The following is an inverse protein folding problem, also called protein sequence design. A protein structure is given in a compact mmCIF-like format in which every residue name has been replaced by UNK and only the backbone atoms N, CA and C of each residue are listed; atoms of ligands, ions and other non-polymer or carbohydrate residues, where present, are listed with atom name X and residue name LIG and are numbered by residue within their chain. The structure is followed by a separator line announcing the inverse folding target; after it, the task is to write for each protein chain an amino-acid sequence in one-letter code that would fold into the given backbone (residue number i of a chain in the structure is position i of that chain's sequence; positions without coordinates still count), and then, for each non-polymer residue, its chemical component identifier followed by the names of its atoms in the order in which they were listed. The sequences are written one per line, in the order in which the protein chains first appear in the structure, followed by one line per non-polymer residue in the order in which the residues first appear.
data_IF_459432394381
#
_entry.id   IF_459432394381
#
_cell.length_a   1.000
_cell.length_b   1.000
_cell.length_c   1.000
_cell.angle_alpha   90.00
_cell.angle_beta   90.00
_cell.angle_gamma   90.00
#
_symmetry.space_group_name_H-M   'P 1'
#
loop_
_entity.id
_entity.type
_entity.pdbx_description
1 polymer ?
#
# COMPACT_ATOMS: atom_id res chain seq x y z
N UNK A 1 40.27 51.01 37.72
CA UNK A 1 39.86 50.33 38.74
C UNK A 1 39.55 49.26 38.79
N UNK A 2 40.54 47.99 38.11
CA UNK A 2 40.44 46.36 38.60
C UNK A 2 38.67 46.15 37.71
N UNK A 3 39.08 44.97 36.70
CA UNK A 3 39.40 43.69 36.08
C UNK A 3 39.14 42.48 36.97
N UNK A 4 38.79 41.69 36.38
CA UNK A 4 38.81 40.25 36.77
C UNK A 4 37.61 39.51 36.45
N UNK A 5 36.79 38.92 35.21
CA UNK A 5 37.63 37.86 34.72
C UNK A 5 37.19 36.57 34.23
N UNK A 6 37.57 35.89 33.16
CA UNK A 6 37.00 34.71 32.16
C UNK A 6 36.12 34.78 31.24
N UNK A 7 36.45 34.73 29.89
CA UNK A 7 37.15 33.81 29.45
C UNK A 7 36.45 32.52 29.46
N UNK A 8 35.87 31.64 28.37
CA UNK A 8 36.00 31.51 26.52
C UNK A 8 34.96 30.81 25.93
N UNK A 9 34.62 31.08 24.75
CA UNK A 9 35.00 30.41 23.35
C UNK A 9 34.23 29.47 22.70
N UNK A 10 34.07 29.11 21.74
CA UNK A 10 33.43 29.19 20.31
C UNK A 10 32.94 27.62 20.65
N UNK A 11 31.91 27.39 19.79
CA UNK A 11 31.92 26.36 18.44
C UNK A 11 30.14 26.08 18.21
N UNK A 12 30.07 25.88 17.06
CA UNK A 12 28.80 25.59 16.57
C UNK A 12 28.53 24.07 16.27
N UNK A 13 27.34 23.92 16.52
CA UNK A 13 27.17 22.44 16.36
C UNK A 13 25.48 22.58 15.97
N UNK A 14 25.19 22.50 14.64
CA UNK A 14 24.23 22.21 14.30
C UNK A 14 23.47 20.89 14.87
N UNK A 15 22.46 21.13 15.68
CA UNK A 15 21.80 19.80 15.68
C UNK A 15 21.28 19.22 14.33
N UNK A 16 21.26 18.67 13.55
CA UNK A 16 20.90 18.04 12.30
C UNK A 16 19.94 17.01 12.99
N UNK A 17 18.33 17.59 12.82
CA UNK A 17 17.79 16.11 13.37
C UNK A 17 17.48 15.30 11.89
N UNK A 18 18.34 14.12 12.76
CA UNK A 18 18.50 12.97 11.76
C UNK A 18 17.45 12.21 12.08
N UNK A 19 16.49 12.44 11.02
CA UNK A 19 14.77 11.55 10.84
C UNK A 19 15.39 10.29 10.50
N UNK A 20 15.70 9.07 10.86
CA UNK A 20 16.33 7.78 11.12
C UNK A 20 15.09 7.70 10.33
N UNK A 21 14.47 7.53 9.11
CA UNK A 21 13.74 6.60 8.52
C UNK A 21 13.79 5.44 7.70
N UNK A 22 13.58 4.55 9.04
CA UNK A 22 13.91 2.98 8.53
C UNK A 22 12.03 2.77 8.01
N UNK A 23 12.23 2.40 6.89
CA UNK A 23 11.38 1.45 6.56
C UNK A 23 11.61 0.88 5.13
N UNK A 24 11.62 -0.66 5.07
CA UNK A 24 12.34 -1.43 4.19
C UNK A 24 11.94 -0.90 2.77
N UNK A 25 12.44 -0.48 1.86
CA UNK A 25 12.46 -0.61 0.64
C UNK A 25 12.76 -1.99 0.36
N UNK A 26 12.57 -3.11 -0.59
CA UNK A 26 12.57 -4.26 -0.17
C UNK A 26 13.41 -4.46 -1.86
N UNK A 27 14.82 -3.96 -1.89
CA UNK A 27 15.71 -4.37 -2.95
C UNK A 27 16.22 -5.50 -2.60
N UNK A 28 16.06 -6.03 -4.43
CA UNK A 28 16.27 -7.12 -4.32
C UNK A 28 17.72 -7.46 -5.07
N UNK A 29 18.96 -8.08 -4.58
CA UNK A 29 20.43 -7.96 -4.97
C UNK A 29 20.58 -8.93 -5.72
N UNK A 30 20.85 -8.86 -7.16
CA UNK A 30 20.75 -9.55 -7.69
C UNK A 30 22.44 -9.44 -8.37
N UNK A 31 23.47 -10.40 -7.76
CA UNK A 31 24.52 -11.28 -8.82
C UNK A 31 25.90 -11.43 -7.84
N UNK A 32 25.96 -13.05 -8.22
CA UNK A 32 27.39 -13.18 -8.26
C UNK A 32 27.49 -14.54 -9.38
N UNK A 33 28.39 -14.65 -10.61
CA UNK A 33 28.63 -14.88 -11.75
C UNK A 33 29.65 -16.15 -10.96
N UNK A 34 30.06 -17.80 -11.52
CA UNK A 34 30.84 -17.85 -11.86
C UNK A 34 30.62 -19.23 -13.05
N UNK A 35 31.28 -18.91 -14.04
CA UNK A 35 31.60 -19.39 -15.22
C UNK A 35 31.77 -20.52 -15.11
N UNK A 36 30.91 -22.00 -16.22
CA UNK A 36 31.78 -22.70 -16.39
C UNK A 36 30.95 -23.90 -18.08
N UNK A 37 32.50 -23.98 -18.46
CA UNK A 37 32.43 -24.33 -19.54
C UNK A 37 30.90 -25.04 -20.21
N UNK A 38 30.84 -25.25 -21.59
CA UNK A 38 30.33 -26.58 -22.20
C UNK A 38 30.65 -27.94 -22.25
N UNK A 39 29.66 -28.84 -22.77
CA UNK A 39 30.02 -30.32 -22.55
C UNK A 39 29.07 -31.11 -21.44
N UNK A 40 27.64 -30.94 -21.60
CA UNK A 40 27.29 -32.19 -21.17
C UNK A 40 25.51 -32.60 -20.79
N UNK A 41 25.18 -32.24 -22.55
CA UNK A 41 23.67 -32.84 -22.56
C UNK A 41 23.64 -34.06 -22.71
N UNK A 42 22.13 -34.80 -22.46
CA UNK A 42 21.89 -35.84 -23.08
C UNK A 42 22.34 -37.03 -22.08
N UNK A 43 20.45 -37.67 -21.58
CA UNK A 43 20.02 -38.41 -20.39
C UNK A 43 20.20 -38.66 -19.33
N UNK A 44 19.07 -38.34 -18.79
CA UNK A 44 17.94 -39.28 -17.65
C UNK A 44 16.24 -38.46 -17.67
N UNK A 45 15.55 -38.07 -18.89
CA UNK A 45 14.88 -38.02 -18.29
C UNK A 45 13.88 -38.96 -19.44
N UNK A 46 13.71 -40.61 -19.04
CA UNK A 46 12.59 -41.44 -19.31
C UNK A 46 12.32 -42.21 -18.42
N UNK A 47 11.55 -42.23 -17.07
CA UNK A 47 10.55 -43.20 -16.62
C UNK A 47 9.24 -42.78 -16.40
N UNK A 48 8.34 -42.93 -16.63
CA UNK A 48 6.64 -42.88 -16.22
C UNK A 48 6.64 -42.95 -14.61
N UNK A 49 5.93 -42.17 -14.19
CA UNK A 49 4.63 -42.18 -12.93
C UNK A 49 3.74 -41.82 -13.36
N UNK A 50 2.18 -42.27 -14.02
CA UNK A 50 0.83 -42.13 -13.84
C UNK A 50 0.08 -40.52 -13.45
N UNK A 51 -0.44 -40.03 -14.77
CA UNK A 51 -0.94 -39.05 -14.46
C UNK A 51 -2.24 -39.17 -14.03
N UNK A 52 -3.33 -38.51 -13.14
CA UNK A 52 -4.38 -38.39 -12.73
C UNK A 52 -5.28 -37.48 -13.65
N UNK A 53 -6.43 -37.66 -13.97
CA UNK A 53 -7.29 -37.36 -14.69
C UNK A 53 -7.94 -36.04 -14.14
N UNK A 54 -7.62 -34.47 -14.47
CA UNK A 54 -7.76 -33.39 -13.61
C UNK A 54 -7.90 -32.21 -14.59
N UNK A 55 -8.50 -32.32 -16.30
CA UNK A 55 -8.45 -32.14 -17.08
C UNK A 55 -9.55 -30.98 -17.21
N UNK A 56 -10.85 -30.75 -16.70
CA UNK A 56 -12.09 -29.81 -16.32
C UNK A 56 -11.45 -28.60 -15.07
N UNK A 57 -10.78 -28.75 -13.80
CA UNK A 57 -10.50 -27.91 -13.15
C UNK A 57 -9.32 -27.05 -13.26
N UNK A 58 -8.48 -27.49 -14.65
CA UNK A 58 -7.64 -26.59 -15.09
C UNK A 58 -8.34 -25.67 -16.29
N UNK A 59 -9.17 -25.85 -17.10
CA UNK A 59 -9.75 -25.21 -17.66
C UNK A 59 -11.08 -24.07 -17.45
N UNK A 60 -11.44 -24.46 -16.26
CA UNK A 60 -12.46 -23.38 -15.23
C UNK A 60 -11.38 -22.52 -14.86
N UNK A 61 -9.98 -22.91 -14.44
CA UNK A 61 -9.19 -21.81 -13.92
C UNK A 61 -8.87 -20.89 -14.55
N UNK A 62 -8.23 -21.48 -16.02
CA UNK A 62 -8.02 -20.72 -17.06
C UNK A 62 -8.67 -19.47 -17.84
N UNK A 63 -10.09 -19.81 -17.67
CA UNK A 63 -10.99 -19.04 -18.68
C UNK A 63 -11.88 -18.17 -17.42
N UNK A 64 -11.88 -18.34 -16.13
CA UNK A 64 -11.78 -16.96 -15.45
C UNK A 64 -10.61 -16.04 -15.31
N UNK A 65 -9.04 -16.53 -15.40
CA UNK A 65 -7.93 -15.64 -15.06
C UNK A 65 -7.53 -14.69 -16.66
N UNK A 66 -9.02 -15.71 -17.88
CA UNK A 66 -8.77 -15.03 -19.38
C UNK A 66 -10.03 -13.76 -19.36
N UNK A 67 -10.67 -14.19 -18.87
CA UNK A 67 -12.00 -12.77 -18.45
C UNK A 67 -11.76 -11.93 -18.06
N UNK A 68 -10.78 -12.18 -16.98
CA UNK A 68 -10.53 -11.06 -15.87
C UNK A 68 -9.47 -10.26 -16.42
N UNK A 69 -8.56 -10.80 -17.37
CA UNK A 69 -7.62 -10.31 -18.04
C UNK A 69 -8.23 -9.29 -18.80
N UNK A 70 -9.58 -10.05 -19.57
CA UNK A 70 -10.28 -8.91 -20.79
C UNK A 70 -10.48 -7.95 -20.10
N UNK A 71 -11.20 -8.08 -19.10
CA UNK A 71 -11.87 -6.94 -18.22
C UNK A 71 -10.95 -5.93 -17.74
N UNK A 72 -9.77 -6.34 -17.29
CA UNK A 72 -8.83 -5.27 -16.98
C UNK A 72 -8.24 -4.25 -17.92
N UNK A 73 -8.09 -5.34 -18.94
CA UNK A 73 -7.74 -4.19 -20.52
C UNK A 73 -8.67 -3.40 -21.07
N UNK A 74 -9.67 -3.64 -20.85
CA UNK A 74 -11.59 -2.83 -21.40
C UNK A 74 -11.38 -1.72 -20.18
N UNK A 75 -10.89 -1.88 -18.97
CA UNK A 75 -10.90 -0.93 -17.93
C UNK A 75 -9.82 -0.29 -18.21
N UNK A 76 -8.49 -0.41 -18.52
CA UNK A 76 -7.74 0.88 -18.74
C UNK A 76 -7.99 1.82 -20.21
N UNK A 77 -8.93 0.81 -21.05
CA UNK A 77 -8.77 1.54 -22.37
C UNK A 77 -10.10 2.45 -22.22
N UNK A 78 -11.10 1.93 -21.34
CA UNK A 78 -12.39 3.02 -21.25
C UNK A 78 -11.58 4.56 -20.08
N UNK A 79 -10.93 4.01 -19.23
CA UNK A 79 -10.33 5.10 -18.03
C UNK A 79 -9.90 5.98 -18.90
N UNK A 80 -8.76 5.50 -20.12
CA UNK A 80 -7.79 6.37 -20.76
C UNK A 80 -8.67 7.36 -21.39
N UNK A 81 -9.81 7.09 -22.13
CA UNK A 81 -10.60 8.22 -23.11
C UNK A 81 -11.71 8.80 -21.85
N UNK A 82 -11.92 8.20 -20.79
CA UNK A 82 -11.88 9.28 -20.16
C UNK A 82 -11.30 10.43 -19.70
N UNK A 83 -10.01 10.34 -19.39
CA UNK A 83 -9.26 11.43 -19.33
C UNK A 83 -8.95 11.98 -20.19
N UNK A 84 -8.98 12.01 -21.44
CA UNK A 84 -9.15 12.63 -22.21
C UNK A 84 -10.45 13.09 -22.64
N UNK A 85 -11.57 12.78 -22.51
CA UNK A 85 -12.95 13.35 -22.43
C UNK A 85 -12.89 14.53 -21.53
N UNK A 86 -12.39 14.00 -20.32
CA UNK A 86 -12.93 14.49 -18.62
C UNK A 86 -11.81 15.96 -18.23
N UNK A 87 -11.31 16.46 -17.88
CA UNK A 87 -10.43 17.50 -17.66
C UNK A 87 -10.74 17.35 -15.54
N UNK A 88 -9.91 16.34 -15.56
CA UNK A 88 -9.71 15.78 -13.51
C UNK A 88 -9.76 17.01 -13.05
N UNK A 89 -9.36 18.10 -13.31
CA UNK A 89 -9.34 19.68 -12.61
C UNK A 89 -11.04 19.99 -12.10
N UNK A 90 -11.82 20.17 -13.08
CA UNK A 90 -13.36 20.32 -13.03
C UNK A 90 -13.93 19.23 -11.86
N UNK A 91 -13.58 18.23 -12.02
CA UNK A 91 -14.43 17.55 -10.91
C UNK A 91 -13.97 17.49 -9.46
N UNK A 92 -12.48 18.38 -9.27
CA UNK A 92 -12.21 18.53 -7.66
C UNK A 92 -13.46 19.77 -7.13
N UNK A 93 -13.77 20.01 -7.56
CA UNK A 93 -15.04 20.99 -7.23
C UNK A 93 -16.29 20.74 -7.29
N UNK A 94 -16.83 19.72 -7.58
CA UNK A 94 -17.49 18.99 -7.02
C UNK A 94 -18.20 18.11 -5.81
N UNK A 95 -19.73 17.99 -6.01
CA UNK A 95 -19.62 17.07 -4.99
C UNK A 95 -19.57 15.83 -5.49
N UNK A 96 -19.06 14.98 -4.34
CA UNK A 96 -18.78 13.14 -4.96
C UNK A 96 -19.71 12.22 -5.51
N UNK A 97 -20.81 12.71 -5.12
CA UNK A 97 -22.34 12.27 -6.07
C UNK A 97 -22.20 12.86 -7.18
N UNK A 98 -22.08 13.92 -7.60
CA UNK A 98 -21.84 14.73 -8.57
C UNK A 98 -21.27 14.38 -9.66
N UNK A 99 -19.94 13.80 -9.11
CA UNK A 99 -18.70 13.06 -9.80
C UNK A 99 -18.99 11.87 -10.52
N UNK A 100 -19.49 11.08 -9.13
CA UNK A 100 -20.13 9.72 -9.59
C UNK A 100 -21.08 9.66 -11.27
N UNK A 101 -21.64 10.60 -11.16
CA UNK A 101 -23.09 10.64 -11.80
C UNK A 101 -21.97 11.29 -13.21
N UNK A 102 -21.61 12.40 -12.76
CA UNK A 102 -21.20 12.43 -14.59
C UNK A 102 -20.29 11.16 -14.99
N UNK A 103 -18.91 10.75 -13.99
CA UNK A 103 -18.58 9.75 -14.75
C UNK A 103 -19.34 8.61 -15.28
N UNK A 104 -20.26 8.22 -14.74
CA UNK A 104 -21.16 7.33 -15.41
C UNK A 104 -21.59 7.70 -16.81
N UNK A 105 -22.10 8.98 -16.62
CA UNK A 105 -22.50 9.44 -17.97
C UNK A 105 -21.87 9.08 -19.41
N UNK A 106 -20.66 9.73 -18.63
CA UNK A 106 -19.39 9.75 -19.56
C UNK A 106 -18.71 8.64 -20.17
N UNK A 107 -18.70 7.37 -18.89
CA UNK A 107 -18.74 5.99 -19.41
C UNK A 107 -19.67 5.29 -20.29
N UNK A 108 -21.05 5.76 -19.69
CA UNK A 108 -21.51 5.05 -20.59
C UNK A 108 -21.75 5.29 -21.45
N UNK A 109 -21.49 7.12 -22.71
CA UNK A 109 -21.27 7.37 -24.05
C UNK A 109 -19.76 6.32 -24.41
N UNK A 110 -18.49 6.05 -23.86
CA UNK A 110 -17.56 5.47 -23.89
C UNK A 110 -17.69 4.18 -24.72
N UNK A 111 -18.43 3.67 -23.69
CA UNK A 111 -18.90 2.21 -24.04
C UNK A 111 -20.01 1.98 -25.49
N UNK A 112 -20.94 2.92 -25.81
CA UNK A 112 -21.29 2.96 -26.77
C UNK A 112 -20.49 3.28 -28.00
N UNK A 113 -20.03 4.19 -27.88
CA UNK A 113 -19.24 4.80 -28.62
C UNK A 113 -18.20 3.64 -29.69
N UNK A 114 -17.56 3.35 -28.99
CA UNK A 114 -16.57 1.77 -29.02
C UNK A 114 -17.10 0.63 -29.16
N UNK A 115 -18.76 0.42 -28.88
CA UNK A 115 -19.31 -0.45 -29.57
C UNK A 115 -18.63 -2.14 -28.33
N UNK A 116 -18.34 -1.34 -27.35
CA UNK A 116 -17.81 -2.27 -26.50
C UNK A 116 -19.06 -2.93 -25.71
N UNK A 117 -18.82 -4.60 -26.21
CA UNK A 117 -19.96 -5.58 -25.54
C UNK A 117 -19.64 -5.92 -24.08
N UNK A 118 -19.90 -5.09 -23.08
CA UNK A 118 -20.35 -5.51 -21.63
C UNK A 118 -21.80 -5.95 -20.99
N UNK A 119 -21.89 -6.63 -20.36
CA UNK A 119 -22.96 -7.31 -19.15
C UNK A 119 -23.14 -5.95 -18.78
N UNK A 120 -24.77 -5.76 -17.90
CA UNK A 120 -24.64 -4.71 -16.88
C UNK A 120 -23.76 -5.12 -15.43
N UNK A 121 -23.44 -5.95 -15.30
CA UNK A 121 -22.86 -6.34 -14.39
C UNK A 121 -21.42 -5.98 -14.39
N UNK A 122 -20.85 -6.48 -15.56
CA UNK A 122 -19.14 -5.72 -15.99
C UNK A 122 -19.15 -4.10 -15.83
N UNK A 123 -20.34 -3.52 -16.43
CA UNK A 123 -20.51 -2.10 -16.85
C UNK A 123 -20.53 -1.49 -15.71
N UNK A 124 -21.13 -2.54 -14.41
CA UNK A 124 -21.40 -1.29 -12.97
C UNK A 124 -19.53 -1.71 -12.15
N UNK A 125 -19.45 -2.45 -12.51
CA UNK A 125 -17.81 -2.82 -12.37
C UNK A 125 -17.08 -1.99 -12.47
N UNK A 126 -16.93 -1.48 -14.09
CA UNK A 126 -16.05 -0.46 -14.63
C UNK A 126 -16.03 0.31 -14.09
N UNK A 127 -17.76 0.97 -13.87
CA UNK A 127 -18.15 2.62 -13.05
C UNK A 127 -17.77 2.57 -12.05
N UNK A 128 -17.81 1.57 -11.26
CA UNK A 128 -17.25 1.59 -9.77
C UNK A 128 -15.82 2.07 -9.60
N UNK A 129 -14.96 0.56 -10.09
CA UNK A 129 -13.75 1.20 -10.72
C UNK A 129 -12.96 2.26 -10.64
N UNK A 130 -13.81 3.10 -11.70
CA UNK A 130 -13.10 4.36 -12.08
C UNK A 130 -13.66 5.60 -11.04
N UNK A 131 -14.45 5.21 -10.62
CA UNK A 131 -14.83 6.06 -9.14
C UNK A 131 -13.94 6.10 -8.29
N UNK A 132 -13.63 4.66 -8.00
CA UNK A 132 -12.65 4.45 -6.67
C UNK A 132 -11.01 4.97 -6.92
N UNK A 133 -10.84 4.83 -8.86
CA UNK A 133 -9.47 5.55 -8.88
C UNK A 133 -9.88 7.10 -9.02
N UNK A 134 -11.01 7.92 -9.48
CA UNK A 134 -11.02 9.05 -8.92
C UNK A 134 -11.61 9.79 -7.81
N UNK A 135 -12.09 9.31 -6.93
CA UNK A 135 -12.64 10.05 -6.06
C UNK A 135 -11.68 8.85 -4.63
N UNK A 136 -11.51 7.47 -4.76
CA UNK A 136 -11.52 6.45 -3.85
C UNK A 136 -9.51 6.47 -3.69
N UNK A 137 -9.32 5.49 -3.41
CA UNK A 137 -7.55 5.01 -2.82
C UNK A 137 -7.33 4.42 -4.35
N UNK A 138 -8.50 3.91 -5.27
CA UNK A 138 -8.02 3.20 -6.50
C UNK A 138 -7.84 1.80 -6.29
N UNK A 139 -6.95 1.01 -6.98
CA UNK A 139 -6.61 -0.41 -6.44
C UNK A 139 -6.53 -0.69 -5.22
N UNK A 140 -5.85 0.21 -4.38
CA UNK A 140 -5.63 -0.03 -2.63
C UNK A 140 -7.45 -0.16 -1.98
N UNK A 141 -8.10 0.08 -2.72
CA UNK A 141 -9.59 -0.01 -1.48
C UNK A 141 -9.85 -1.24 -1.27
N UNK A 142 -9.83 -2.22 -2.10
CA UNK A 142 -10.25 -3.24 -1.29
C UNK A 142 -9.64 -3.98 -0.57
N UNK A 143 -7.82 -4.03 -0.31
CA UNK A 143 -6.70 -3.78 0.52
C UNK A 143 -7.53 -2.88 1.93
N UNK A 144 -7.67 -2.02 1.73
CA UNK A 144 -7.68 -0.80 3.04
C UNK A 144 -9.29 -1.04 3.61
N UNK A 145 -10.09 -2.46 3.35
CA UNK A 145 -11.13 -2.76 3.83
C UNK A 145 -11.05 -4.47 4.42
N UNK A 146 -9.81 -4.66 4.17
CA UNK A 146 -9.96 -6.14 4.90
C UNK A 146 -8.90 -5.96 6.18
N UNK A 147 -9.86 -6.27 7.25
CA UNK A 147 -9.58 -6.13 8.64
C UNK A 147 -7.99 -6.88 8.96
N UNK A 148 -7.70 -8.01 8.25
CA UNK A 148 -6.39 -8.80 8.43
C UNK A 148 -5.29 -8.93 7.83
N UNK A 149 -5.31 -7.28 7.26
CA UNK A 149 -4.05 -6.37 6.80
C UNK A 149 -3.81 -5.65 7.77
N UNK A 150 -2.26 -5.53 8.26
CA UNK A 150 -1.37 -4.55 9.23
C UNK A 150 -0.99 -3.67 8.23
N UNK A 151 0.00 -4.23 7.40
CA UNK A 151 0.80 -3.31 6.13
C UNK A 151 0.42 -2.83 4.76
N UNK A 152 0.52 -2.20 3.77
CA UNK A 152 0.14 -1.91 2.69
C UNK A 152 1.90 -1.24 2.30
N UNK A 153 2.29 -2.07 1.29
CA UNK A 153 3.59 -1.45 0.37
C UNK A 153 3.62 -1.44 -0.80
N UNK A 154 3.71 -0.13 -1.88
CA UNK A 154 3.86 -0.08 -2.88
C UNK A 154 5.09 0.17 -3.33
N UNK A 155 5.75 -0.91 -4.05
CA UNK A 155 6.52 -0.53 -4.29
C UNK A 155 7.05 0.39 -5.46
N UNK A 156 6.38 -0.02 -6.62
CA UNK A 156 6.12 1.06 -7.79
C UNK A 156 4.51 0.03 -8.26
N UNK A 157 4.14 0.89 -9.13
CA UNK A 157 2.82 0.61 -9.74
C UNK A 157 2.32 -0.97 -10.04
N UNK A 158 3.51 -1.48 -10.66
CA UNK A 158 3.62 -3.26 -10.72
C UNK A 158 3.41 -3.52 -9.33
N UNK A 159 3.81 -3.49 -8.25
CA UNK A 159 4.20 -4.69 -7.49
C UNK A 159 3.75 -3.84 -5.52
N UNK A 160 2.72 -4.79 -5.40
CA UNK A 160 1.77 -4.04 -4.04
C UNK A 160 2.23 -5.25 -3.27
N UNK A 161 3.09 -4.97 -1.79
CA UNK A 161 3.13 -5.87 -0.75
C UNK A 161 1.64 -5.63 0.08
N UNK A 162 1.30 -6.86 0.74
CA UNK A 162 0.89 -6.74 2.23
C UNK A 162 0.86 -7.41 3.21
N UNK A 163 1.09 -7.15 4.36
CA UNK A 163 1.60 -7.56 5.49
C UNK A 163 0.14 -8.47 6.24
N UNK A 164 -0.08 -9.24 6.72
CA UNK A 164 -0.90 -10.33 7.10
C UNK A 164 -0.13 -11.00 8.09
N UNK A 165 -0.33 -11.08 9.61
CA UNK A 165 0.00 -11.94 10.68
C UNK A 165 1.32 -11.76 10.84
N UNK A 166 1.75 -10.97 10.64
CA UNK A 166 3.29 -10.60 10.79
C UNK A 166 4.30 -10.90 9.29
N UNK A 167 3.34 -11.09 8.31
CA UNK A 167 3.96 -12.64 7.02
C UNK A 167 3.44 -11.35 5.82
N UNK A 168 4.84 -11.11 5.16
CA UNK A 168 4.49 -10.29 3.64
C UNK A 168 4.13 -10.80 2.63
N UNK A 169 3.51 -10.94 1.76
CA UNK A 169 2.65 -11.62 1.10
C UNK A 169 2.92 -10.19 -0.32
N UNK A 170 3.05 -11.12 -1.49
CA UNK A 170 2.76 -10.43 -2.99
C UNK A 170 1.17 -10.13 -3.45
N UNK A 171 0.65 -8.92 -3.64
CA UNK A 171 -0.58 -9.53 -4.05
C UNK A 171 -1.11 -9.84 -5.63
N UNK A 172 -1.89 -9.81 -5.98
CA UNK A 172 -2.20 -9.83 -7.53
C UNK A 172 -2.43 -8.57 -7.98
N UNK A 173 -2.74 -7.69 -7.19
CA UNK A 173 -3.18 -5.76 -7.49
C UNK A 173 -2.08 -5.46 -7.99
N UNK A 174 -2.36 -4.78 -9.15
CA UNK A 174 -1.68 -3.16 -9.54
C UNK A 174 -1.98 -2.75 -9.78
N UNK A 175 -1.64 -1.42 -10.12
CA UNK A 175 -1.62 0.00 -10.72
C UNK A 175 -1.84 0.17 -12.42
N UNK A 176 -2.39 0.83 -13.07
CA UNK A 176 -2.64 0.88 -14.49
C UNK A 176 -1.36 1.20 -14.64
N UNK A 177 -0.65 2.31 -14.07
CA UNK A 177 0.22 3.23 -14.42
C UNK A 177 1.21 3.94 -13.07
N UNK A 178 2.18 4.36 -13.59
CA UNK A 178 3.20 5.42 -12.37
C UNK A 178 2.25 6.32 -11.96
N UNK A 179 1.19 7.08 -13.65
CA UNK A 179 0.80 8.63 -13.14
C UNK A 179 -0.54 7.91 -11.96
N UNK A 180 -1.39 6.97 -12.40
CA UNK A 180 -2.69 6.66 -11.39
C UNK A 180 -1.70 6.71 -9.95
N UNK A 181 -1.02 5.96 -9.55
CA UNK A 181 -0.24 5.95 -8.49
C UNK A 181 0.23 7.32 -7.88
N UNK A 182 0.88 8.15 -8.35
CA UNK A 182 1.44 9.71 -8.32
C UNK A 182 -0.22 10.29 -7.89
N UNK A 183 -0.83 10.04 -8.87
CA UNK A 183 -2.62 10.87 -8.51
C UNK A 183 -2.96 10.11 -7.28
N UNK A 184 -3.25 9.15 -7.07
CA UNK A 184 -3.56 8.49 -5.85
C UNK A 184 -2.64 9.45 -4.39
N UNK A 185 -1.57 9.48 -4.40
CA UNK A 185 -0.35 9.62 -3.62
C UNK A 185 -0.86 11.26 -3.56
N UNK A 186 -0.62 12.44 -4.20
CA UNK A 186 -1.00 13.75 -4.37
C UNK A 186 -2.34 13.34 -3.91
N UNK A 187 -3.45 12.99 -3.74
CA UNK A 187 -4.45 13.04 -3.32
C UNK A 187 -4.83 12.76 -1.80
N UNK A 188 -4.43 11.65 -1.35
CA UNK A 188 -4.08 11.46 -0.30
C UNK A 188 -3.50 12.82 1.03
N UNK A 189 -1.83 13.30 -0.05
CA UNK A 189 -1.08 13.76 0.72
C UNK A 189 -1.82 16.02 0.46
N UNK A 190 -2.66 15.71 -0.43
CA UNK A 190 -3.95 16.58 -0.48
C UNK A 190 -4.70 17.23 0.82
N UNK A 191 -5.79 15.65 1.26
CA UNK A 191 -6.46 15.79 1.92
C UNK A 191 -6.22 16.32 3.48
N UNK A 192 -4.30 15.90 3.15
CA UNK A 192 -4.36 16.33 5.06
C UNK A 192 -3.34 17.83 4.83
N UNK A 193 -3.75 18.37 3.30
CA UNK A 193 -2.96 19.97 3.59
C UNK A 193 -1.33 20.02 3.48
N UNK A 194 -1.20 18.74 2.61
CA UNK A 194 0.72 18.68 2.44
C UNK A 194 0.99 18.57 0.84
N UNK A 195 1.77 18.71 0.73
CA UNK A 195 2.34 18.29 -1.24
C UNK A 195 3.19 17.23 -1.17
N UNK A 196 3.31 16.58 -2.33
CA UNK A 196 4.16 15.19 -3.16
C UNK A 196 4.73 15.94 -4.54
N UNK A 197 5.79 16.31 -4.63
CA UNK A 197 6.01 16.30 -6.36
C UNK A 197 7.79 16.21 -6.03
N UNK A 198 8.26 16.17 -7.38
CA UNK A 198 9.23 16.38 -7.60
C UNK A 198 10.87 17.39 -6.70
N UNK A 199 9.57 18.37 -6.30
CA UNK A 199 10.66 19.25 -5.48
C UNK A 199 10.84 18.67 -3.75
N UNK A 200 9.43 18.36 -3.91
CA UNK A 200 9.29 17.52 -2.10
C UNK A 200 9.02 15.98 -2.42
N UNK A 201 9.43 15.63 -2.04
CA UNK A 201 9.69 14.11 -2.82
C UNK A 201 9.17 12.75 -2.05
N UNK A 202 8.95 13.47 -0.26
CA UNK A 202 8.91 12.67 0.61
C UNK A 202 7.72 13.37 1.35
N UNK A 203 6.88 13.03 1.41
CA UNK A 203 5.46 13.18 2.80
C UNK A 203 5.10 11.69 3.59
N UNK A 204 4.97 12.47 5.28
CA UNK A 204 4.01 11.84 5.65
C UNK A 204 2.84 12.19 5.63
N UNK A 205 1.79 11.35 5.99
CA UNK A 205 0.04 11.47 5.66
C UNK A 205 -0.45 10.66 7.00
N UNK A 206 -1.83 11.54 7.58
CA UNK A 206 -2.61 10.41 8.08
C UNK A 206 -3.88 10.41 7.46
N UNK A 207 -4.79 9.52 7.15
CA UNK A 207 -5.70 9.18 6.49
C UNK A 207 -7.00 8.96 7.27
N UNK A 208 -8.43 9.42 7.04
CA UNK A 208 -9.41 9.82 8.05
C UNK A 208 -9.74 8.71 8.72
N UNK A 209 -9.07 7.10 8.66
CA UNK A 209 -9.56 5.97 9.78
C UNK A 209 -8.46 6.14 10.69
N UNK A 210 -7.33 6.89 10.54
CA UNK A 210 -5.98 7.17 11.38
C UNK A 210 -4.77 6.03 11.20
N UNK A 211 -4.92 5.38 9.81
CA UNK A 211 -4.17 5.12 9.42
C UNK A 211 -2.63 5.69 8.90
N UNK A 212 -1.80 5.50 8.77
CA UNK A 212 -0.33 6.41 8.71
C UNK A 212 0.11 5.88 7.08
N UNK A 213 0.18 7.37 6.97
CA UNK A 213 1.15 7.22 5.60
C UNK A 213 2.28 7.39 5.03
N UNK A 214 3.40 7.35 4.74
CA UNK A 214 4.50 7.63 3.80
C UNK A 214 4.46 7.44 2.55
N UNK A 215 4.60 8.88 1.55
CA UNK A 215 4.81 8.70 0.08
C UNK A 215 6.05 8.92 0.02
N UNK A 216 6.81 8.39 -1.09
CA UNK A 216 7.98 8.55 -1.80
C UNK A 216 7.81 8.50 -3.50
N UNK A 217 8.64 10.25 -3.93
CA UNK A 217 7.84 10.31 -5.13
C UNK A 217 9.62 10.62 -5.69
N UNK A 218 9.54 10.77 -7.07
CA UNK A 218 11.13 11.15 -8.21
C UNK A 218 11.26 12.42 -6.91
N UNK A 219 12.56 12.56 -7.32
CA UNK A 219 13.73 11.82 -7.85
C UNK A 219 14.30 10.61 -6.76
N UNK A 220 13.58 10.47 -5.57
CA UNK A 220 14.19 9.58 -4.81
C UNK A 220 13.92 8.14 -5.04
N UNK A 221 12.45 8.18 -5.46
CA UNK A 221 11.85 6.49 -5.83
C UNK A 221 12.31 5.94 -7.81
N UNK A 222 12.96 6.04 -8.15
CA UNK A 222 13.77 5.61 -9.39
C UNK A 222 12.93 4.79 -10.18
N UNK A 223 12.02 4.13 -9.66
CA UNK A 223 10.94 3.08 -10.42
C UNK A 223 9.53 3.90 -10.78
N UNK A 224 9.56 5.11 -10.40
CA UNK A 224 7.60 5.83 -9.72
C UNK A 224 7.68 6.13 -8.57
N UNK A 225 6.77 6.23 -7.94
CA UNK A 225 6.42 6.77 -6.92
C UNK A 225 6.08 5.37 -5.86
N UNK A 226 6.44 5.71 -4.71
CA UNK A 226 6.01 4.07 -3.56
C UNK A 226 5.55 4.85 -2.14
N UNK A 227 4.31 4.37 -1.68
CA UNK A 227 4.03 4.27 -1.15
C UNK A 227 3.46 3.35 -0.23
N UNK A 228 3.55 3.05 1.47
CA UNK A 228 3.48 2.49 2.66
C UNK A 228 2.03 3.16 3.59
N UNK A 229 1.38 2.68 3.27
CA UNK A 229 0.63 2.45 4.30
C UNK A 229 0.40 1.51 5.59
N UNK A 230 0.60 2.14 6.88
CA UNK A 230 0.32 1.12 7.91
C UNK A 230 -1.59 1.95 8.42
N UNK A 231 -2.04 0.60 8.55
CA UNK A 231 -3.41 0.68 8.20
C UNK A 231 -3.44 0.91 10.51
N UNK A 232 -4.29 1.15 10.61
CA UNK A 232 -5.14 1.73 12.41
C UNK A 232 -5.97 0.37 12.02
N UNK A 233 -5.68 -0.52 13.42
CA UNK A 233 -6.20 -1.96 13.28
C UNK A 233 -7.44 -1.63 14.55
N UNK A 234 -8.18 -1.45 13.89
CA UNK A 234 -9.27 -1.36 14.75
C UNK A 234 -9.86 -2.03 16.05
N UNK A 235 -8.77 -3.29 16.02
CA UNK A 235 -9.58 -4.32 17.62
C UNK A 235 -8.13 -4.19 18.76
N UNK A 236 -8.70 -3.16 19.72
CA UNK A 236 -8.22 -2.90 20.87
C UNK A 236 -7.32 -4.36 21.18
N UNK A 237 -6.41 -5.05 21.36
CA UNK A 237 -6.19 -6.38 22.43
C UNK A 237 -6.44 -5.79 24.43
N UNK A 238 -6.93 -6.89 24.29
CA UNK A 238 -7.65 -6.66 25.92
C UNK A 238 -6.23 -7.28 26.61
N UNK A 239 -6.39 -7.20 28.01
CA UNK A 239 -5.44 -7.60 29.08
C UNK A 239 -5.47 -9.01 28.75
N UNK A 240 -6.70 -9.27 29.13
CA UNK A 240 -7.33 -10.50 29.25
C UNK A 240 -7.12 -11.26 27.73
N UNK A 241 -6.98 -10.90 26.51
CA UNK A 241 -6.48 -11.47 25.27
C UNK A 241 -4.78 -11.77 25.33
N UNK A 242 -4.10 -10.87 26.03
CA UNK A 242 -2.65 -10.86 26.48
C UNK A 242 -2.37 -11.93 26.98
N UNK A 243 -3.44 -12.28 28.01
CA UNK A 243 -2.65 -13.30 29.06
C UNK A 243 -3.30 -14.61 28.68
N UNK A 244 -4.27 -14.86 27.51
CA UNK A 244 -4.48 -15.38 26.83
C UNK A 244 -3.68 -16.14 25.65
N UNK A 245 -3.12 -15.59 25.11
CA UNK A 245 -1.43 -15.70 24.64
C UNK A 245 -0.51 -16.29 24.91
N UNK A 246 -0.17 -15.91 26.38
CA UNK A 246 0.70 -16.34 27.24
C UNK A 246 1.85 -14.67 26.51
N UNK A 247 1.25 -13.67 26.20
CA UNK A 247 2.31 -12.44 26.17
C UNK A 247 2.34 -12.17 27.53
N UNK A 248 1.34 -12.11 28.58
CA UNK A 248 1.25 -11.62 30.03
C UNK A 248 0.91 -12.37 30.81
N UNK A 249 1.50 -12.37 31.96
CA UNK A 249 1.35 -13.61 33.30
C UNK A 249 -0.29 -13.20 33.38
N UNK A 250 -0.98 -13.68 34.59
CA UNK A 250 -2.10 -13.23 35.13
C UNK A 250 -2.07 -12.47 36.26
N UNK A 251 -0.81 -12.74 37.11
CA UNK A 251 -0.46 -11.34 37.84
C UNK A 251 0.26 -10.56 37.17
N UNK A 252 0.75 -10.31 35.99
CA UNK A 252 1.33 -9.05 35.98
C UNK A 252 -0.45 -8.56 34.53
N UNK A 253 -0.42 -8.72 34.50
CA UNK A 253 -1.98 -8.49 34.21
C UNK A 253 -2.80 -7.54 35.65
N UNK A 254 -2.92 -8.43 36.16
CA UNK A 254 -3.54 -7.54 37.94
C UNK A 254 -2.59 -6.45 38.10
N UNK A 255 -1.45 -6.72 38.00
CA UNK A 255 -0.32 -5.60 38.13
C UNK A 255 -0.76 -4.30 37.86
N UNK A 256 -0.73 -4.41 36.58
CA UNK A 256 -0.87 -3.59 35.39
C UNK A 256 -2.41 -2.55 35.38
N UNK A 257 -3.74 -3.35 35.70
CA UNK A 257 -4.66 -3.11 36.26
C UNK A 257 -4.72 -1.96 37.46
N UNK A 258 -4.03 -2.36 38.66
CA UNK A 258 -3.78 -1.77 39.78
C UNK A 258 -3.14 -0.81 39.50
N UNK A 259 -1.85 -0.56 38.24
CA UNK A 259 -1.30 0.19 37.97
C UNK A 259 -1.95 1.60 37.63
N UNK A 260 -2.47 1.26 36.41
CA UNK A 260 -3.67 1.91 35.73
C UNK A 260 -4.74 2.61 36.73
N UNK A 261 -5.71 2.31 37.44
CA UNK A 261 -6.37 2.57 38.49
C UNK A 261 -5.80 3.52 39.32
N UNK A 262 -4.40 2.89 39.70
CA UNK A 262 -3.81 4.29 40.53
C UNK A 262 -3.15 5.15 39.97
N UNK A 263 -3.34 5.25 38.54
CA UNK A 263 -2.33 6.11 37.55
C UNK A 263 -1.04 6.56 37.47
N UNK A 264 -0.53 5.58 37.90
CA UNK A 264 1.52 6.00 38.07
C UNK A 264 1.75 5.85 36.91
N UNK A 265 2.69 6.39 36.33
CA UNK A 265 3.18 6.82 35.69
C UNK A 265 4.29 5.47 35.11
N UNK A 266 4.10 5.22 33.49
CA UNK A 266 4.77 3.92 33.53
C UNK A 266 5.73 3.94 32.16
N UNK A 267 6.42 3.48 31.97
CA UNK A 267 7.14 3.42 30.50
C UNK A 267 7.84 2.21 30.18
N UNK A 268 6.88 1.71 29.15
CA UNK A 268 7.31 0.25 28.58
C UNK A 268 8.34 0.48 27.12
N UNK A 269 9.02 -0.60 27.79
CA UNK A 269 10.49 -0.49 26.78
C UNK A 269 10.83 -2.01 26.04
N UNK A 270 11.38 -2.00 25.05
CA UNK A 270 11.52 -3.61 24.10
C UNK A 270 11.84 -2.98 22.42
N UNK A 271 12.45 -3.61 21.62
CA UNK A 271 12.65 -3.69 20.76
C UNK A 271 11.91 -3.25 19.43
N UNK A 272 11.87 -3.62 18.51
CA UNK A 272 11.20 -3.33 17.18
C UNK A 272 10.50 -4.35 17.25
N UNK A 273 8.87 -4.01 16.72
CA UNK A 273 8.18 -5.14 16.69
C UNK A 273 7.70 -5.92 18.10
N UNK A 274 8.56 -5.51 19.46
CA UNK A 274 8.00 -6.11 20.79
C UNK A 274 6.52 -6.48 21.23
N UNK A 275 5.68 -5.51 20.79
CA UNK A 275 4.54 -5.47 21.15
C UNK A 275 4.42 -4.08 22.41
N UNK A 276 5.21 -3.18 22.14
CA UNK A 276 5.08 -2.08 22.85
C UNK A 276 3.85 -1.67 22.97
N UNK A 277 3.89 -1.05 21.86
CA UNK A 277 2.12 -0.36 21.33
C UNK A 277 1.08 -0.82 21.71
N UNK A 278 1.14 -2.43 21.92
CA UNK A 278 0.10 -3.55 22.10
C UNK A 278 0.06 -3.71 23.34
N UNK A 279 0.67 -3.69 24.56
CA UNK A 279 0.44 -3.52 26.02
C UNK A 279 0.23 -2.39 26.40
#
# INVERSE_FOLDING_TARGET
MKSFGKKTALDEVSLEDKVTVQSPIIVNEKNNSKATTHSDLDKNIKREVSAPDNSSETKTSLDSLLLDTKLQETKILIFNDLIDAVELSQLTNMADEEVRDEISDVVSEIIVMRQLILSATEQRQVIESICDDVLGLGPLEPLMNQDDISDIMVNHSGKIYIERNGKIELTEITFRDNAQLMNICQRIVTAVGRRVDEASPICDARLMDGSRVNVIARPLAIDGAALTIRKFQKQKLTLDNLVSYGSVSKQCAQLLEVIGACRLNILVSGGTGSGKTTL
#
